data_IF_791180164239
#
_entry.id   IF_791180164239
#
_cell.length_a   1.000
_cell.length_b   1.000
_cell.length_c   1.000
_cell.angle_alpha   90.00
_cell.angle_beta   90.00
_cell.angle_gamma   90.00
#
_symmetry.space_group_name_H-M   'P 1'
#
loop_
_entity.id
_entity.type
_entity.pdbx_description
1 polymer ?
#
# COMPACT_ATOMS: atom_id res chain seq x y z
N UNK A 1 -65.40 27.03 9.50
CA UNK A 1 -65.39 25.44 9.23
C UNK A 1 -64.07 25.11 8.29
N UNK A 2 -62.75 24.84 8.24
CA UNK A 2 -61.60 24.16 7.31
C UNK A 2 -61.05 23.50 7.97
N UNK A 3 -61.01 21.68 7.28
CA UNK A 3 -60.18 21.59 7.89
C UNK A 3 -58.43 21.04 7.01
N UNK A 4 -57.65 21.26 8.09
CA UNK A 4 -56.59 21.38 7.74
C UNK A 4 -56.46 19.12 7.64
N UNK A 5 -55.71 19.13 6.34
CA UNK A 5 -54.72 17.69 6.68
C UNK A 5 -54.64 17.22 5.10
N UNK A 6 -53.47 16.93 4.61
CA UNK A 6 -51.97 16.56 4.98
C UNK A 6 -51.10 16.95 4.72
N UNK A 7 -50.61 18.03 5.25
CA UNK A 7 -49.02 18.78 4.39
C UNK A 7 -48.16 17.98 5.67
N UNK A 8 -48.17 16.92 6.11
CA UNK A 8 -47.25 16.05 6.60
C UNK A 8 -46.65 14.59 6.39
N UNK A 9 -47.14 14.70 4.43
CA UNK A 9 -46.59 13.22 3.87
C UNK A 9 -45.64 13.33 3.07
N UNK A 10 -44.65 14.52 2.97
CA UNK A 10 -43.52 14.80 2.43
C UNK A 10 -42.47 14.86 3.22
N UNK A 11 -42.11 14.60 4.48
CA UNK A 11 -40.75 14.97 5.22
C UNK A 11 -40.79 13.59 5.45
N UNK A 12 -41.34 12.60 5.45
CA UNK A 12 -40.86 11.48 6.03
C UNK A 12 -40.20 10.18 5.02
N UNK A 13 -39.80 10.98 3.76
CA UNK A 13 -39.13 9.85 2.65
C UNK A 13 -37.60 10.59 2.29
N UNK A 14 -37.04 10.96 3.19
CA UNK A 14 -35.28 11.41 3.15
C UNK A 14 -34.78 11.52 3.89
N UNK A 15 -34.87 10.65 5.15
CA UNK A 15 -34.23 9.97 6.03
C UNK A 15 -34.10 8.30 5.86
N UNK A 16 -34.05 7.72 5.39
CA UNK A 16 -34.03 6.09 5.39
C UNK A 16 -33.20 6.08 4.28
N UNK A 17 -32.30 6.38 3.33
CA UNK A 17 -31.76 5.58 2.51
C UNK A 17 -29.74 6.37 2.03
N UNK A 18 -29.77 6.95 3.39
CA UNK A 18 -28.05 6.72 4.28
C UNK A 18 -27.48 5.94 4.54
N UNK A 19 -27.86 4.67 4.78
CA UNK A 19 -27.66 3.90 6.27
C UNK A 19 -27.30 2.64 5.37
N UNK A 20 -26.78 2.47 3.56
CA UNK A 20 -26.38 1.07 3.65
C UNK A 20 -25.96 0.93 2.52
N UNK A 21 -24.84 1.61 2.19
CA UNK A 21 -24.04 1.95 0.71
C UNK A 21 -22.37 2.43 1.86
N UNK A 22 -22.52 2.73 3.30
CA UNK A 22 -20.42 2.52 2.80
C UNK A 22 -20.39 1.24 2.44
N UNK A 23 -20.34 1.09 1.32
CA UNK A 23 -19.41 0.29 0.75
C UNK A 23 -18.02 0.54 1.52
N UNK A 24 -17.91 -0.29 2.66
CA UNK A 24 -16.46 -1.13 2.91
C UNK A 24 -16.01 -1.12 1.27
N UNK A 25 -15.37 -0.62 0.67
CA UNK A 25 -14.39 -1.14 -0.07
C UNK A 25 -13.70 -1.97 0.58
N UNK A 26 -13.48 -3.50 0.17
CA UNK A 26 -13.09 -4.09 0.94
C UNK A 26 -11.34 -3.54 0.62
N UNK A 27 -10.85 -2.91 1.62
CA UNK A 27 -9.65 -2.63 1.28
C UNK A 27 -8.56 -4.10 1.10
N UNK A 28 -8.53 -4.67 -0.19
CA UNK A 28 -8.38 -6.36 -0.55
C UNK A 28 -6.90 -6.00 0.40
N UNK A 29 -6.82 -6.73 1.45
CA UNK A 29 -5.89 -7.47 1.77
C UNK A 29 -4.84 -7.70 1.14
N UNK A 30 -3.57 -6.62 1.29
CA UNK A 30 -2.33 -6.58 0.19
C UNK A 30 -1.76 -8.14 0.44
N UNK A 31 -1.90 -8.65 -0.92
CA UNK A 31 -1.20 -10.26 -0.64
C UNK A 31 0.33 -9.99 -0.54
N UNK A 32 1.05 -10.37 0.73
CA UNK A 32 2.40 -10.07 0.61
C UNK A 32 3.26 -11.22 -0.08
N UNK A 33 2.69 -12.62 -0.44
CA UNK A 33 3.22 -13.05 -1.61
C UNK A 33 3.59 -12.32 -2.96
N UNK A 34 2.35 -12.36 -3.14
CA UNK A 34 2.26 -11.26 -4.62
C UNK A 34 3.03 -9.83 -4.68
N UNK A 35 3.16 -9.44 -3.76
CA UNK A 35 2.93 -8.04 -3.71
C UNK A 35 4.95 -8.11 -3.98
N UNK A 36 5.76 -9.43 -2.82
CA UNK A 36 6.93 -9.97 -2.65
C UNK A 36 7.42 -10.12 -4.30
N UNK A 37 6.33 -10.97 -4.93
CA UNK A 37 6.93 -11.63 -6.49
C UNK A 37 6.67 -10.32 -7.26
N UNK A 38 6.21 -9.12 -7.50
CA UNK A 38 6.31 -8.21 -7.71
C UNK A 38 7.33 -7.24 -7.80
N UNK A 39 7.92 -6.82 -6.23
CA UNK A 39 9.10 -6.21 -6.46
C UNK A 39 10.73 -7.12 -6.56
N UNK A 40 10.00 -8.56 -6.86
CA UNK A 40 11.09 -9.37 -7.52
C UNK A 40 11.50 -9.18 -8.60
N UNK A 41 10.15 -9.37 -9.28
CA UNK A 41 10.11 -8.99 -11.31
C UNK A 41 10.96 -7.46 -11.41
N UNK A 42 10.37 -6.70 -10.09
CA UNK A 42 10.94 -4.68 -10.60
C UNK A 42 12.41 -4.40 -10.08
N UNK A 43 13.40 -6.07 -9.34
CA UNK A 43 14.54 -5.83 -9.25
C UNK A 43 15.48 -4.33 -9.33
N UNK A 44 15.64 -4.25 -10.83
CA UNK A 44 16.29 -3.42 -11.55
C UNK A 44 15.56 -2.06 -10.96
N UNK A 45 14.60 -1.19 -10.66
CA UNK A 45 13.75 -0.40 -10.01
C UNK A 45 14.22 -0.19 -8.49
N UNK A 46 14.50 -0.84 -7.98
CA UNK A 46 14.81 -1.19 -6.39
C UNK A 46 16.37 -0.96 -6.41
N UNK A 47 16.67 -1.65 -7.41
CA UNK A 47 18.76 -1.54 -7.53
C UNK A 47 18.79 0.23 -7.60
N UNK A 48 18.16 0.69 -8.50
CA UNK A 48 17.91 2.07 -9.04
C UNK A 48 17.71 3.34 -8.00
N UNK A 49 16.70 2.52 -6.86
CA UNK A 49 16.34 3.29 -5.58
C UNK A 49 17.41 2.98 -5.05
N UNK A 50 18.41 2.12 -4.43
CA UNK A 50 19.02 1.63 -3.60
C UNK A 50 20.92 2.34 -3.84
N UNK A 51 21.02 2.66 -5.30
CA UNK A 51 21.91 3.44 -5.40
C UNK A 51 21.94 4.72 -5.21
N UNK A 52 20.62 5.40 -4.98
CA UNK A 52 20.34 6.77 -4.61
C UNK A 52 20.30 7.11 -2.96
N UNK A 53 20.13 6.32 -2.29
CA UNK A 53 20.03 5.83 -1.12
C UNK A 53 21.44 6.83 -0.34
N UNK A 54 21.17 7.76 0.81
CA UNK A 54 22.28 8.00 1.68
C UNK A 54 23.23 6.73 2.34
N UNK A 55 24.63 7.63 2.07
CA UNK A 55 25.76 6.79 2.32
C UNK A 55 25.08 6.43 3.97
N UNK A 56 24.37 7.08 4.95
CA UNK A 56 24.36 6.60 6.68
C UNK A 56 22.82 5.61 6.42
N UNK A 57 21.93 5.24 5.26
CA UNK A 57 21.10 4.16 5.41
C UNK A 57 21.73 3.13 4.55
N UNK A 58 22.55 2.78 3.92
CA UNK A 58 23.34 1.62 3.50
C UNK A 58 23.26 1.03 4.42
N UNK A 59 24.36 1.59 5.02
CA UNK A 59 24.79 0.90 6.84
C UNK A 59 23.80 -0.32 7.10
N UNK A 60 22.74 0.15 6.74
CA UNK A 60 21.34 -0.42 7.62
C UNK A 60 21.54 -1.38 6.42
N UNK A 61 21.60 -1.85 5.50
CA UNK A 61 21.02 -3.05 4.48
C UNK A 61 22.26 -3.39 3.88
N UNK A 62 23.35 -3.75 4.39
CA UNK A 62 24.27 -4.10 3.72
C UNK A 62 24.23 -5.15 3.02
N UNK A 63 23.46 -6.11 2.93
CA UNK A 63 23.03 -7.44 2.30
C UNK A 63 22.12 -7.08 1.08
N UNK A 64 22.15 -5.86 0.67
CA UNK A 64 21.64 -5.73 -0.39
C UNK A 64 22.55 -4.89 -1.24
N UNK A 65 23.90 -4.49 -1.23
CA UNK A 65 25.43 -4.25 -1.03
C UNK A 65 26.30 -5.15 -1.75
N UNK A 66 26.94 -5.09 -3.22
CA UNK A 66 28.00 -5.89 -3.08
C UNK A 66 29.37 -4.67 -3.29
N UNK A 67 29.83 -4.42 -1.83
CA UNK A 67 30.77 -3.28 -1.93
C UNK A 67 29.99 -2.16 -1.66
N UNK A 68 30.24 -1.46 -2.93
CA UNK A 68 28.97 0.47 -3.25
C UNK A 68 27.89 0.03 -4.16
N UNK A 69 28.00 -1.13 -4.89
CA UNK A 69 26.65 -1.25 -5.91
C UNK A 69 25.71 -2.41 -4.96
N UNK A 70 24.15 -1.79 -5.55
CA UNK A 70 23.63 -2.60 -5.02
C UNK A 70 23.94 -3.99 -5.58
N UNK A 71 23.32 -5.45 -5.09
CA UNK A 71 23.22 -6.51 -5.91
C UNK A 71 22.66 -6.95 -7.00
N UNK A 72 23.01 -7.60 -8.12
CA UNK A 72 22.05 -8.02 -9.33
C UNK A 72 21.04 -8.71 -9.54
N UNK A 73 21.88 -10.13 -8.55
CA UNK A 73 20.71 -10.63 -8.33
C UNK A 73 19.22 -10.73 -7.16
N UNK A 74 18.34 -10.60 -7.61
CA UNK A 74 17.24 -10.46 -6.30
C UNK A 74 16.97 -11.23 -5.31
N UNK A 75 17.12 -10.54 -4.18
CA UNK A 75 16.62 -11.90 -3.23
C UNK A 75 16.01 -12.86 -3.76
N UNK A 76 15.51 -13.70 -2.42
CA UNK A 76 14.30 -14.83 -2.66
C UNK A 76 12.77 -13.89 -2.46
N UNK A 77 12.03 -14.42 -2.64
CA UNK A 77 10.93 -14.07 -2.46
C UNK A 77 10.64 -13.79 -0.92
N UNK A 78 10.66 -15.13 -0.39
CA UNK A 78 10.68 -15.08 1.65
C UNK A 78 11.66 -13.76 2.21
N UNK A 79 12.62 -13.59 1.30
CA UNK A 79 13.72 -12.64 1.93
C UNK A 79 13.02 -11.16 1.60
N UNK A 80 12.20 -11.23 0.67
CA UNK A 80 11.46 -9.57 0.11
C UNK A 80 10.54 -9.68 1.00
N UNK A 81 9.60 -10.85 0.87
CA UNK A 81 8.52 -10.85 1.86
C UNK A 81 8.87 -10.12 3.44
N UNK A 82 9.94 -10.50 4.37
CA UNK A 82 10.33 -10.16 5.18
C UNK A 82 10.47 -8.96 5.68
N UNK A 83 11.82 -8.54 4.34
CA UNK A 83 12.35 -6.63 4.39
C UNK A 83 10.94 -5.57 4.14
N UNK A 84 9.65 -6.29 3.26
CA UNK A 84 8.41 -5.63 3.27
C UNK A 84 7.45 -5.30 4.76
N UNK A 85 7.41 -6.61 5.35
CA UNK A 85 6.81 -6.57 6.53
C UNK A 85 7.63 -5.70 7.65
N UNK A 86 9.19 -5.96 7.93
CA UNK A 86 9.58 -4.99 8.39
C UNK A 86 9.28 -3.48 7.97
N UNK A 87 9.84 -3.11 7.10
CA UNK A 87 9.27 -2.20 6.12
C UNK A 87 8.04 -0.95 6.51
N UNK A 88 6.91 -2.16 6.43
CA UNK A 88 5.54 -1.67 7.06
C UNK A 88 5.35 -1.53 8.32
N UNK A 89 6.03 -2.08 9.28
CA UNK A 89 5.96 -2.03 10.64
C UNK A 89 6.99 -0.65 10.68
N UNK A 90 8.13 -0.31 10.53
CA UNK A 90 9.12 0.50 10.71
C UNK A 90 8.56 1.78 10.57
N UNK A 91 7.99 1.92 9.12
CA UNK A 91 7.61 2.91 8.46
C UNK A 91 6.50 2.82 7.23
N UNK A 92 4.86 3.05 7.86
CA UNK A 92 4.27 2.70 6.79
C UNK A 92 3.95 3.73 5.29
N UNK A 93 4.48 5.17 6.22
CA UNK A 93 4.25 6.41 4.35
C UNK A 93 5.45 5.70 4.18
N UNK A 94 6.48 5.04 3.82
CA UNK A 94 7.76 4.93 3.47
C UNK A 94 7.34 3.78 2.71
N UNK A 95 6.60 2.83 3.22
CA UNK A 95 6.22 1.19 2.70
C UNK A 95 5.23 1.82 1.76
N UNK A 96 4.04 2.63 1.87
CA UNK A 96 3.16 2.44 0.53
C UNK A 96 4.23 3.80 -0.36
N UNK A 97 5.27 4.53 0.15
CA UNK A 97 5.93 5.45 -1.11
C UNK A 97 6.91 4.53 -2.14
N UNK A 98 7.86 3.68 -1.62
CA UNK A 98 8.59 2.26 -2.02
C UNK A 98 7.94 1.33 -2.91
N UNK A 99 6.66 1.12 -2.54
CA UNK A 99 5.40 0.37 -3.33
C UNK A 99 4.71 1.28 -4.71
N UNK A 100 4.85 2.29 -4.58
CA UNK A 100 4.40 3.33 -5.43
C UNK A 100 5.35 3.17 -6.68
N UNK A 101 6.67 3.32 -5.82
CA UNK A 101 7.95 3.39 -7.07
C UNK A 101 8.50 2.35 -7.79
N UNK A 102 8.58 1.03 -7.04
CA UNK A 102 8.63 -0.04 -7.58
C UNK A 102 7.21 -0.57 -8.38
N UNK A 103 6.05 0.60 -8.63
CA UNK A 103 4.95 0.34 -9.16
C UNK A 103 4.29 -1.12 -8.47
N UNK A 104 4.55 -1.47 -7.50
CA UNK A 104 3.87 -2.61 -6.52
C UNK A 104 2.54 -2.05 -5.71
N UNK A 105 2.02 -1.04 -6.08
CA UNK A 105 1.10 -0.29 -4.94
C UNK A 105 -0.19 -0.86 -5.40
N UNK A 106 -0.66 -1.31 -6.59
CA UNK A 106 -2.11 -2.05 -6.55
C UNK A 106 -1.56 -3.55 -7.22
N UNK A 107 -0.71 -4.24 -6.60
CA UNK A 107 -0.97 -5.40 -6.39
C UNK A 107 -1.74 -5.56 -5.03
#
# INVERSE_FOLDING_TARGET
>A
MIRPFPLVAVFAMLATFCLSTTSAIPVAKRDVTSTAECVQGHWELVRDLLRKLPEAEKGNVTDLFEGNEPITTAPSVDDIKTGLDDLKKYNSDIFLTFLALVKCDQV
#
